data_IF_100381292820
#
_entry.id   IF_100381292820
#
_cell.length_a   1.000
_cell.length_b   1.000
_cell.length_c   1.000
_cell.angle_alpha   90.00
_cell.angle_beta   90.00
_cell.angle_gamma   90.00
#
_symmetry.space_group_name_H-M   'P 1'
#
loop_
_entity.id
_entity.type
_entity.pdbx_description
1 polymer ?
#
# COMPACT_ATOMS: atom_id res chain seq x y z
N UNK A 1 21.72 18.01 18.56
CA UNK A 1 21.70 17.86 16.89
C UNK A 1 23.48 18.09 16.08
N UNK A 2 23.38 18.14 15.26
CA UNK A 2 24.18 18.16 14.29
C UNK A 2 23.97 19.55 13.71
N UNK A 3 24.96 20.07 13.00
CA UNK A 3 25.12 21.85 11.87
C UNK A 3 23.85 20.93 10.53
N UNK A 4 23.74 21.95 9.80
CA UNK A 4 23.30 21.75 8.45
C UNK A 4 24.37 21.97 7.72
N UNK A 5 24.77 21.39 6.89
CA UNK A 5 26.01 21.31 5.73
C UNK A 5 25.38 21.24 4.70
N UNK A 6 26.45 21.49 3.73
CA UNK A 6 26.14 21.04 1.99
C UNK A 6 26.33 19.70 2.05
N UNK A 7 26.32 19.73 0.36
CA UNK A 7 26.05 17.97 0.06
C UNK A 7 27.81 17.31 0.33
N UNK A 8 28.63 18.61 0.44
CA UNK A 8 30.24 17.97 0.66
C UNK A 8 30.34 18.02 2.34
N UNK A 9 29.63 18.13 2.97
CA UNK A 9 30.18 18.30 4.78
C UNK A 9 30.47 18.85 5.01
N UNK A 10 30.43 20.44 3.91
CA UNK A 10 31.12 21.99 4.28
C UNK A 10 30.25 22.84 5.29
N UNK A 11 30.60 23.50 6.03
CA UNK A 11 29.65 24.51 7.14
C UNK A 11 29.10 25.70 6.03
N UNK A 12 27.65 25.78 5.92
CA UNK A 12 27.13 26.76 4.98
C UNK A 12 27.79 28.16 5.59
N UNK A 13 28.20 28.39 4.76
CA UNK A 13 28.23 30.56 4.76
C UNK A 13 28.05 31.12 3.82
N UNK A 14 27.57 32.38 3.87
CA UNK A 14 27.60 33.69 2.52
C UNK A 14 29.11 33.78 1.60
N UNK A 15 29.80 33.76 2.25
CA UNK A 15 31.04 33.57 1.75
C UNK A 15 31.51 32.53 0.50
N UNK A 16 31.37 31.76 0.83
CA UNK A 16 31.65 30.21 0.26
C UNK A 16 30.37 30.14 -1.09
N UNK A 17 29.11 30.64 -0.95
CA UNK A 17 28.24 31.08 -1.46
C UNK A 17 27.57 29.78 -1.82
N UNK A 18 27.38 28.77 -0.46
CA UNK A 18 26.63 27.67 -0.28
C UNK A 18 25.47 27.45 0.30
N UNK A 19 24.98 28.70 0.89
CA UNK A 19 24.05 28.98 1.84
C UNK A 19 22.72 28.11 1.01
N UNK A 20 22.02 27.52 1.20
CA UNK A 20 20.67 27.51 0.89
C UNK A 20 19.68 27.65 1.68
N UNK A 21 18.86 28.61 1.56
CA UNK A 21 18.06 29.51 2.40
C UNK A 21 16.83 28.35 2.57
N UNK A 22 16.02 28.49 3.37
CA UNK A 22 14.61 27.50 4.01
C UNK A 22 13.60 28.53 2.66
N UNK A 23 13.67 29.47 2.35
CA UNK A 23 12.46 30.39 1.50
C UNK A 23 12.84 30.23 -0.03
N UNK A 24 14.20 29.62 -0.22
CA UNK A 24 14.24 29.05 -1.62
C UNK A 24 13.89 27.48 -1.90
N UNK A 25 13.92 26.70 -0.86
CA UNK A 25 13.18 25.57 -0.40
C UNK A 25 11.68 25.60 -0.91
N UNK A 26 11.28 26.18 0.10
CA UNK A 26 9.61 26.87 -0.19
C UNK A 26 9.33 26.95 -1.31
N UNK A 27 10.08 27.99 -2.01
CA UNK A 27 9.04 28.96 -3.16
C UNK A 27 9.48 27.27 -4.37
N UNK A 28 10.74 26.31 -3.95
CA UNK A 28 11.42 25.79 -5.38
C UNK A 28 10.45 24.29 -5.30
N UNK A 29 10.31 23.70 -3.93
CA UNK A 29 10.06 22.68 -3.87
C UNK A 29 8.99 22.11 -3.09
N UNK A 30 7.85 23.58 -2.27
CA UNK A 30 7.25 23.68 -1.20
C UNK A 30 7.73 23.35 0.36
N UNK A 31 6.99 23.78 1.25
CA UNK A 31 7.63 23.50 2.66
C UNK A 31 7.18 22.23 2.99
N UNK A 32 6.62 21.39 2.23
CA UNK A 32 5.94 20.06 3.16
C UNK A 32 7.68 19.80 2.72
N UNK A 33 8.04 19.67 1.55
CA UNK A 33 9.34 18.94 1.18
C UNK A 33 10.76 18.87 2.36
N UNK A 34 10.83 20.53 2.79
CA UNK A 34 11.44 20.67 3.85
C UNK A 34 11.44 19.97 5.25
N UNK A 35 9.89 19.94 5.26
CA UNK A 35 9.28 19.25 6.61
C UNK A 35 9.83 18.02 6.75
N UNK A 36 9.30 17.05 5.48
CA UNK A 36 9.47 15.77 5.55
C UNK A 36 11.17 15.34 5.48
N UNK A 37 12.04 16.39 4.76
CA UNK A 37 13.36 15.91 4.75
C UNK A 37 14.22 16.25 6.23
N UNK A 38 13.74 17.02 7.10
CA UNK A 38 13.76 17.06 8.65
C UNK A 38 13.65 15.66 9.28
N UNK A 39 12.15 15.68 8.93
CA UNK A 39 11.10 14.43 9.38
C UNK A 39 12.45 12.89 9.01
N UNK A 40 12.86 12.99 7.70
CA UNK A 40 13.59 11.61 7.40
C UNK A 40 15.07 11.95 7.41
N UNK A 41 16.00 12.17 8.13
CA UNK A 41 17.25 13.16 8.75
C UNK A 41 17.45 12.21 9.91
N UNK A 42 18.56 11.78 9.86
CA UNK A 42 19.45 11.60 11.53
C UNK A 42 20.03 12.89 11.77
N UNK A 43 19.26 13.78 12.61
CA UNK A 43 19.72 14.57 13.04
C UNK A 43 20.25 14.31 14.62
N UNK A 44 20.82 13.06 14.53
CA UNK A 44 22.08 13.19 16.06
C UNK A 44 23.46 13.72 15.51
N UNK A 45 23.81 13.54 14.07
CA UNK A 45 24.85 13.53 13.22
C UNK A 45 24.78 15.24 11.95
N UNK A 46 25.17 15.61 11.83
CA UNK A 46 25.35 16.83 10.57
C UNK A 46 24.29 16.61 9.57
N UNK A 47 23.69 17.82 9.60
CA UNK A 47 22.82 17.14 8.49
C UNK A 47 22.51 17.90 6.88
N UNK A 48 23.17 16.79 5.67
CA UNK A 48 23.60 17.44 4.75
C UNK A 48 22.60 17.67 3.91
N UNK A 49 22.21 18.79 2.92
CA UNK A 49 21.31 19.13 2.33
C UNK A 49 21.70 19.29 0.71
N UNK A 50 21.14 19.13 -0.46
CA UNK A 50 21.45 19.59 -1.61
C UNK A 50 19.73 18.95 -2.13
N UNK A 51 19.87 19.66 -3.40
CA UNK A 51 19.18 19.61 -4.49
C UNK A 51 18.88 18.29 -5.17
N UNK A 52 19.60 17.66 -5.10
CA UNK A 52 19.38 16.11 -4.99
C UNK A 52 18.44 15.34 -3.92
N UNK A 53 18.80 15.73 -2.84
CA UNK A 53 18.65 14.84 -1.62
C UNK A 53 17.14 15.56 -1.28
N UNK A 54 16.31 16.96 -2.14
CA UNK A 54 15.31 17.47 -2.07
C UNK A 54 14.83 17.02 -2.80
N UNK A 55 15.18 16.67 -3.96
CA UNK A 55 14.31 15.98 -5.52
C UNK A 55 13.38 14.49 -4.81
N UNK A 56 14.91 13.91 -4.13
CA UNK A 56 14.54 12.48 -3.66
C UNK A 56 13.11 12.46 -2.74
N UNK A 57 13.55 13.61 -1.87
CA UNK A 57 12.28 13.38 -0.75
C UNK A 57 10.91 13.86 -1.44
N UNK A 58 10.77 14.77 -2.35
CA UNK A 58 9.73 15.36 -3.18
C UNK A 58 9.32 13.95 -3.60
N UNK A 59 9.82 12.77 -4.55
CA UNK A 59 9.10 11.23 -4.81
C UNK A 59 8.95 11.12 -4.02
N UNK A 60 9.75 10.55 -2.30
CA UNK A 60 8.67 10.14 -1.27
C UNK A 60 7.51 10.60 -0.99
N UNK A 61 7.49 12.16 -0.90
CA UNK A 61 6.39 12.98 -0.42
C UNK A 61 5.09 12.79 -1.74
N UNK A 62 5.44 12.80 -3.22
CA UNK A 62 4.67 12.32 -4.24
C UNK A 62 3.87 10.81 -3.77
N UNK A 63 4.61 10.02 -3.39
CA UNK A 63 4.47 8.71 -2.85
C UNK A 63 3.35 8.49 -1.64
N UNK A 64 3.37 9.07 -0.81
CA UNK A 64 2.57 9.45 0.66
C UNK A 64 1.02 10.69 -0.09
N UNK A 65 1.03 11.62 -0.79
CA UNK A 65 -0.18 12.31 -1.25
C UNK A 65 -0.47 11.37 -2.78
N UNK A 66 0.04 10.56 -3.23
CA UNK A 66 -0.76 9.85 -4.47
C UNK A 66 -1.21 8.60 -3.25
N UNK A 67 -0.80 7.69 -2.51
CA UNK A 67 -1.54 7.35 -1.59
C UNK A 67 -2.95 7.40 -0.84
N UNK A 68 -2.52 8.64 -0.40
CA UNK A 68 -3.95 9.41 0.12
C UNK A 68 -4.63 9.79 -0.72
N UNK A 69 -4.43 10.26 -1.72
CA UNK A 69 -5.42 10.66 -2.74
C UNK A 69 -6.23 9.61 -3.52
N UNK A 70 -5.59 8.17 -3.74
CA UNK A 70 -5.98 6.72 -3.91
C UNK A 70 -7.00 6.54 -3.17
N UNK A 71 -6.42 6.64 -1.75
CA UNK A 71 -7.77 5.88 -0.35
C UNK A 71 -8.88 6.70 -0.44
N UNK A 72 -9.15 8.10 -0.64
CA UNK A 72 -9.57 9.12 -0.44
C UNK A 72 -10.58 9.17 -1.68
N UNK A 73 -10.24 8.91 -2.90
CA UNK A 73 -10.72 8.68 -3.95
C UNK A 73 -11.99 7.27 -4.07
N UNK A 74 -11.20 6.52 -3.66
CA UNK A 74 -12.23 5.08 -3.62
C UNK A 74 -13.02 5.04 -2.27
N UNK A 75 -13.06 5.43 -1.54
CA UNK A 75 -13.92 5.86 -0.39
C UNK A 75 -14.93 6.74 -0.62
N UNK A 76 -14.97 7.63 -1.32
CA UNK A 76 -16.27 8.39 -1.89
C UNK A 76 -17.71 8.21 -1.47
N UNK A 77 -17.49 7.21 -2.30
CA UNK A 77 -19.68 6.56 -2.02
C UNK A 77 -19.31 5.54 -0.92
N UNK A 78 -18.39 5.82 0.03
CA UNK A 78 -18.99 4.85 1.21
C UNK A 78 -19.87 5.22 2.23
N UNK A 79 -20.86 4.97 2.17
CA UNK A 79 -22.04 5.62 3.32
C UNK A 79 -21.94 4.42 4.96
N UNK A 80 -20.74 5.27 5.36
CA UNK A 80 -21.20 4.54 6.65
C UNK A 80 -20.07 5.11 7.53
N UNK A 81 -19.77 5.26 8.83
CA UNK A 81 -19.42 5.48 9.86
C UNK A 81 -17.81 4.68 10.22
N UNK A 82 -16.91 5.41 11.17
CA UNK A 82 -15.92 4.45 11.07
C UNK A 82 -15.90 3.56 12.14
N UNK A 83 -16.78 3.51 13.01
CA UNK A 83 -17.53 2.71 14.18
C UNK A 83 -17.86 1.53 13.81
N UNK A 84 -18.93 1.63 12.26
CA UNK A 84 -19.61 0.59 11.60
C UNK A 84 -18.55 0.17 10.87
N UNK A 85 -17.85 0.81 10.06
CA UNK A 85 -16.54 0.48 9.61
C UNK A 85 -15.49 -1.04 10.07
N UNK A 86 -15.37 -0.38 11.19
CA UNK A 86 -14.56 -1.48 11.97
C UNK A 86 -15.27 -2.94 12.41
N UNK A 87 -16.44 -3.00 12.36
CA UNK A 87 -17.17 -3.82 12.46
C UNK A 87 -17.27 -5.03 11.05
N UNK A 88 -17.27 -4.69 10.01
CA UNK A 88 -17.06 -4.71 8.86
C UNK A 88 -16.69 -6.29 8.78
N UNK A 89 -17.24 -7.29 8.09
CA UNK A 89 -17.12 -8.62 7.80
C UNK A 89 -15.92 -8.52 6.66
N UNK A 90 -14.42 -8.33 7.05
CA UNK A 90 -13.34 -8.44 6.39
C UNK A 90 -12.89 -9.42 6.05
N UNK A 91 -13.00 -9.43 4.43
CA UNK A 91 -12.37 -10.56 3.99
C UNK A 91 -10.95 -10.78 4.13
N UNK A 92 -9.78 -11.79 3.93
CA UNK A 92 -8.61 -12.54 4.34
C UNK A 92 -7.49 -11.20 4.23
N UNK A 93 -7.53 -10.81 2.71
CA UNK A 93 -6.63 -9.88 2.12
C UNK A 93 -7.06 -8.27 3.10
N UNK A 94 -8.28 -8.06 3.59
CA UNK A 94 -8.41 -6.99 4.03
C UNK A 94 -7.71 -7.54 5.64
N UNK A 95 -8.31 -8.11 6.43
CA UNK A 95 -7.64 -8.74 7.64
C UNK A 95 -6.22 -8.24 7.79
N UNK A 96 -5.07 -9.31 6.42
CA UNK A 96 -4.09 -8.93 6.47
C UNK A 96 -3.49 -7.64 6.43
N UNK A 97 -3.66 -6.82 5.88
CA UNK A 97 -3.57 -5.32 5.56
C UNK A 97 -3.96 -4.47 6.70
N UNK A 98 -5.02 -4.76 7.50
CA UNK A 98 -5.17 -4.09 8.51
C UNK A 98 -4.04 -4.60 10.06
N UNK A 99 -3.62 -5.77 9.95
CA UNK A 99 -2.88 -6.07 10.82
C UNK A 99 -1.65 -5.59 10.52
N UNK A 100 -1.05 -5.29 9.09
CA UNK A 100 0.44 -4.78 8.85
C UNK A 100 -0.02 -3.50 9.52
N UNK A 101 -1.34 -2.76 8.64
CA UNK A 101 -0.90 -0.91 9.24
C UNK A 101 -1.40 -0.65 11.08
N UNK A 102 -1.99 -2.13 11.34
CA UNK A 102 -2.02 -1.58 12.60
C UNK A 102 -0.57 -1.58 13.57
N UNK A 103 0.49 -2.65 13.07
CA UNK A 103 1.40 -3.00 13.53
C UNK A 103 2.44 -1.67 13.43
N UNK A 104 2.35 -1.13 11.98
CA UNK A 104 3.44 -0.15 11.40
C UNK A 104 2.99 1.18 12.42
N UNK A 105 1.75 1.42 12.35
CA UNK A 105 1.10 2.71 12.59
C UNK A 105 1.74 2.91 14.44
N UNK A 106 1.56 1.75 14.62
CA UNK A 106 1.64 1.86 16.65
C UNK A 106 3.45 1.88 16.57
N UNK A 107 4.19 1.22 15.41
CA UNK A 107 5.81 1.61 15.86
C UNK A 107 6.10 2.83 14.97
N UNK A 108 5.03 3.34 14.29
CA UNK A 108 5.87 4.74 13.90
C UNK A 108 5.44 5.71 14.50
N UNK A 109 3.81 5.79 15.87
CA UNK A 109 3.80 6.63 16.78
C UNK A 109 4.34 6.50 18.15
N UNK A 110 5.27 5.55 18.18
CA UNK A 110 6.58 4.69 19.66
C UNK A 110 7.62 5.85 18.73
N UNK A 111 8.04 5.59 17.53
CA UNK A 111 9.18 6.28 17.13
C UNK A 111 9.18 8.09 17.47
N UNK A 112 7.86 7.98 17.00
CA UNK A 112 8.01 9.52 17.04
C UNK A 112 7.56 10.60 18.81
N UNK A 113 6.99 9.22 19.48
CA UNK A 113 7.42 9.69 20.52
C UNK A 113 8.36 9.67 21.10
N UNK A 114 9.19 8.74 20.69
CA UNK A 114 10.86 8.83 21.07
C UNK A 114 11.96 9.67 20.54
N UNK A 115 11.13 10.59 19.60
CA UNK A 115 11.83 11.91 18.62
C UNK A 115 12.82 10.71 17.67
N UNK A 116 12.43 10.11 17.37
CA UNK A 116 13.41 9.01 16.24
C UNK A 116 12.87 8.98 15.07
N UNK A 117 12.51 9.98 14.66
CA UNK A 117 11.08 10.24 13.04
C UNK A 117 11.85 9.66 11.88
N UNK A 118 13.20 9.86 11.60
CA UNK A 118 13.79 8.95 10.38
C UNK A 118 13.48 7.57 10.31
N UNK A 119 13.55 7.09 11.56
CA UNK A 119 13.38 5.35 11.66
C UNK A 119 11.30 4.92 11.29
N UNK A 120 10.37 6.36 12.31
CA UNK A 120 9.57 6.04 11.86
C UNK A 120 9.01 6.51 10.45
N UNK A 121 9.23 7.62 9.90
CA UNK A 121 9.18 7.80 8.31
C UNK A 121 9.25 6.47 7.82
N UNK A 122 10.65 6.12 7.72
CA UNK A 122 11.45 5.00 6.73
C UNK A 122 10.35 3.65 6.57
N UNK A 123 9.87 3.83 7.93
CA UNK A 123 8.91 2.40 8.55
C UNK A 123 7.69 2.46 7.22
N UNK A 124 7.02 3.86 7.60
CA UNK A 124 6.09 3.83 6.96
C UNK A 124 6.17 4.14 5.65
N UNK A 125 7.18 4.56 5.36
CA UNK A 125 6.99 4.60 3.31
C UNK A 125 7.24 3.51 2.76
N UNK A 126 8.25 2.42 3.71
CA UNK A 126 7.87 0.81 3.11
C UNK A 126 6.74 0.47 3.15
N UNK A 127 5.99 0.76 4.80
CA UNK A 127 4.48 -0.24 3.98
C UNK A 127 4.11 1.03 3.03
N UNK A 128 3.65 1.68 3.20
CA UNK A 128 2.97 2.77 1.75
C UNK A 128 3.63 2.17 0.65
N UNK A 129 4.38 1.68 0.33
CA UNK A 129 5.23 1.45 -1.24
C UNK A 129 5.13 0.10 -1.02
N UNK A 130 5.36 -0.63 -0.08
CA UNK A 130 5.52 -2.39 -0.53
C UNK A 130 4.24 -3.10 0.08
N UNK A 131 3.66 -2.73 1.01
CA UNK A 131 2.53 -3.56 1.49
C UNK A 131 1.28 -3.17 0.88
N UNK A 132 0.89 -1.63 1.04
CA UNK A 132 -0.64 -1.15 0.89
C UNK A 132 -0.44 -0.81 -0.59
N UNK A 133 0.67 0.03 -1.40
CA UNK A 133 0.46 0.08 -2.73
C UNK A 133 1.36 -1.35 -3.55
N UNK A 134 1.99 -1.66 -3.50
CA UNK A 134 2.51 -2.63 -4.05
C UNK A 134 1.90 -3.91 -4.07
N UNK A 135 0.69 -4.25 -3.04
CA UNK A 135 0.07 -5.56 -2.76
C UNK A 135 -1.46 -5.11 -2.80
N UNK A 136 -1.94 -4.47 -1.28
CA UNK A 136 -2.83 -4.25 -1.07
C UNK A 136 -3.93 -3.69 -1.74
N UNK A 137 -3.16 -2.57 -2.44
CA UNK A 137 -4.42 -1.64 -3.47
C UNK A 137 -4.21 -2.21 -4.87
N UNK A 138 -3.22 -2.79 -5.12
CA UNK A 138 -3.45 -2.96 -6.33
C UNK A 138 -4.23 -4.20 -6.51
N UNK A 139 -4.33 -5.40 -5.63
CA UNK A 139 -5.49 -5.89 -5.89
C UNK A 139 -6.97 -5.83 -5.72
N UNK A 140 -6.90 -4.61 -4.69
CA UNK A 140 -8.16 -4.25 -4.57
C UNK A 140 -8.62 -3.09 -5.55
N UNK A 141 -7.77 -3.13 -6.90
CA UNK A 141 -8.55 -2.52 -7.91
C UNK A 141 -10.16 -3.02 -8.89
N UNK A 142 -9.73 -4.60 -8.57
CA UNK A 142 -10.77 -5.82 -9.34
C UNK A 142 -12.33 -4.92 -8.65
N UNK A 143 -11.86 -5.43 -6.96
CA UNK A 143 -13.18 -5.21 -6.34
C UNK A 143 -13.45 -3.57 -6.29
N UNK A 144 -12.84 -2.84 -6.71
CA UNK A 144 -13.54 -1.28 -6.03
C UNK A 144 -13.56 -1.11 -7.70
N UNK A 145 -13.56 -1.29 -9.00
CA UNK A 145 -13.95 -1.05 -10.61
C UNK A 145 -14.53 -1.64 -10.97
N UNK A 146 -15.15 -3.49 -10.86
CA UNK A 146 -15.78 -3.93 -11.67
C UNK A 146 -16.58 -4.48 -10.82
N UNK A 147 -16.38 -4.60 -9.42
CA UNK A 147 -17.43 -5.85 -8.68
C UNK A 147 -19.13 -4.50 -8.54
N UNK A 148 -19.78 -5.14 -8.14
CA UNK A 148 -21.18 -4.37 -8.16
C UNK A 148 -21.09 -3.14 -7.07
N UNK A 149 -21.72 -2.05 -6.53
CA UNK A 149 -21.62 -0.87 -5.88
C UNK A 149 -22.11 -2.04 -4.01
N UNK A 150 -22.87 -2.64 -4.46
CA UNK A 150 -23.23 -2.97 -3.02
C UNK A 150 -22.79 -4.74 -3.03
N UNK A 151 -21.43 -4.69 -3.34
CA UNK A 151 -20.96 -5.94 -3.65
C UNK A 151 -19.96 -6.08 -1.76
N UNK A 152 -20.48 -6.91 -0.81
CA UNK A 152 -19.71 -7.17 0.23
C UNK A 152 -18.43 -7.01 0.16
N UNK A 153 -17.58 -8.15 -0.69
CA UNK A 153 -15.75 -7.14 -1.01
C UNK A 153 -15.74 -6.27 -1.40
N UNK A 154 -16.50 -5.40 -1.97
CA UNK A 154 -16.04 -3.97 -2.25
C UNK A 154 -16.17 -2.83 -1.27
N UNK A 155 -16.73 -3.17 -0.32
CA UNK A 155 -17.61 -2.38 0.99
C UNK A 155 -16.58 -3.22 1.79
N UNK A 156 -15.95 -3.91 2.15
CA UNK A 156 -15.13 -4.74 3.16
C UNK A 156 -13.60 -3.43 2.76
N UNK A 157 -12.99 -4.15 1.95
CA UNK A 157 -11.98 -2.77 1.22
C UNK A 157 -12.27 -1.56 1.39
N UNK A 158 -13.21 -1.06 1.38
CA UNK A 158 -13.92 0.08 1.32
C UNK A 158 -13.56 0.94 2.84
N UNK A 159 -14.09 -0.20 3.90
CA UNK A 159 -14.04 0.10 5.02
C UNK A 159 -12.36 0.00 5.65
N UNK A 160 -12.03 -0.97 5.21
CA UNK A 160 -10.44 -1.15 5.43
C UNK A 160 -9.22 -0.13 5.15
N UNK A 161 -10.05 0.75 3.81
CA UNK A 161 -9.34 2.17 3.33
C UNK A 161 -9.47 3.41 3.92
N UNK A 162 -10.90 3.23 4.82
CA UNK A 162 -11.89 4.46 5.17
C UNK A 162 -10.94 4.42 6.75
N UNK A 163 -10.44 3.26 7.39
CA UNK A 163 -9.79 3.07 8.64
C UNK A 163 -8.16 3.34 8.39
N UNK A 164 -7.72 2.67 7.35
CA UNK A 164 -6.08 2.92 7.13
C UNK A 164 -5.93 4.77 7.12
N UNK A 165 -6.63 5.33 5.98
CA UNK A 165 -6.66 6.34 5.78
C UNK A 165 -7.08 7.51 7.10
N UNK A 166 -8.08 6.92 7.90
CA UNK A 166 -8.35 8.20 9.21
C UNK A 166 -6.96 7.81 10.09
N UNK A 167 -6.46 7.17 10.12
CA UNK A 167 -4.90 6.35 11.27
C UNK A 167 -3.65 7.40 10.32
N UNK A 168 -3.98 6.88 9.53
CA UNK A 168 -2.53 7.66 8.49
C UNK A 168 -2.35 9.40 8.30
N UNK A 169 -3.75 10.06 8.18
CA UNK A 169 -3.80 11.36 7.72
C UNK A 169 -3.29 12.05 9.57
N UNK A 170 -4.12 11.40 10.79
CA UNK A 170 -3.30 11.38 12.11
C UNK A 170 -2.32 11.34 12.17
N UNK A 171 -1.50 10.18 11.97
CA UNK A 171 -0.13 9.95 12.20
C UNK A 171 0.49 11.13 11.42
N UNK A 172 0.20 11.48 10.33
CA UNK A 172 1.48 12.38 9.64
C UNK A 172 0.95 13.65 9.77
N UNK A 173 -0.08 14.23 10.17
CA UNK A 173 -0.33 15.37 10.88
C UNK A 173 0.65 16.41 10.88
N UNK A 174 1.56 15.84 12.06
CA UNK A 174 2.15 16.94 12.55
C UNK A 174 3.30 17.45 11.86
N UNK A 175 3.56 16.96 11.03
CA UNK A 175 4.80 16.66 10.15
C UNK A 175 4.28 17.62 8.79
N UNK A 176 3.21 16.61 7.94
CA UNK A 176 2.61 17.16 6.80
C UNK A 176 1.41 17.82 7.18
N UNK A 177 1.32 18.75 7.40
CA UNK A 177 -0.08 19.49 7.66
C UNK A 177 -0.81 19.85 6.81
N UNK A 178 -0.12 21.04 5.96
CA UNK A 178 -0.58 21.54 4.89
C UNK A 178 -1.32 20.46 3.77
N UNK A 179 -0.66 19.18 3.68
CA UNK A 179 -1.42 18.15 2.69
C UNK A 179 -2.44 17.48 3.78
N UNK A 180 -2.37 17.17 4.53
CA UNK A 180 -3.43 16.34 5.46
C UNK A 180 -4.24 17.16 5.61
N UNK A 181 -4.31 18.98 5.46
CA UNK A 181 -5.39 19.59 5.49
C UNK A 181 -6.36 19.76 4.01
N UNK A 182 -5.72 19.95 3.06
CA UNK A 182 -5.84 19.37 1.77
C UNK A 182 -6.87 18.40 1.83
N UNK A 183 -6.34 17.34 2.73
CA UNK A 183 -6.98 15.83 2.54
C UNK A 183 -7.66 16.14 3.18
N UNK A 184 -8.39 16.75 4.55
CA UNK A 184 -9.46 17.10 5.15
C UNK A 184 -10.57 17.50 5.02
N UNK A 185 -10.26 18.68 4.00
CA UNK A 185 -11.19 19.80 2.99
C UNK A 185 -11.68 18.69 1.71
N UNK A 186 -10.87 17.71 1.12
CA UNK A 186 -11.73 16.77 -0.23
C UNK A 186 -11.96 15.58 0.68
N UNK A 187 -12.06 15.42 1.86
CA UNK A 187 -12.48 14.33 2.29
C UNK A 187 -13.53 13.51 2.44
N UNK A 188 -14.39 12.39 2.24
CA UNK A 188 -15.65 11.77 2.18
C UNK A 188 -16.12 11.86 3.77
N UNK A 189 -17.66 12.17 3.89
CA UNK A 189 -18.06 12.04 4.93
C UNK A 189 -17.54 11.01 6.28
N UNK A 190 -17.57 9.49 5.71
CA UNK A 190 -16.81 8.97 6.62
C UNK A 190 -15.37 9.07 7.43
N UNK A 191 -14.36 10.01 6.91
CA UNK A 191 -13.54 10.51 7.87
C UNK A 191 -13.56 11.74 8.81
N UNK A 192 -14.78 12.63 7.77
CA UNK A 192 -14.65 13.72 8.52
C UNK A 192 -15.78 14.03 9.57
N UNK A 193 -16.16 12.86 10.13
CA UNK A 193 -17.26 13.27 11.19
C UNK A 193 -17.67 14.33 11.70
N UNK A 194 -17.21 15.35 12.59
CA UNK A 194 -17.21 16.55 12.88
C UNK A 194 -15.88 17.12 12.50
N UNK A 195 -15.28 16.86 12.42
CA UNK A 195 -14.00 17.46 11.58
C UNK A 195 -13.98 18.19 10.77
N UNK A 196 -13.01 19.46 11.12
CA UNK A 196 -13.17 20.91 9.76
C UNK A 196 -11.75 20.42 8.93
N UNK A 197 -11.04 20.52 9.58
CA UNK A 197 -9.43 21.00 9.59
C UNK A 197 -8.52 19.41 9.81
N UNK A 198 -7.06 19.72 9.73
CA UNK A 198 -5.98 18.82 10.11
C UNK A 198 -6.12 19.15 12.09
N UNK A 199 -5.85 20.47 12.39
CA UNK A 199 -6.11 20.44 13.68
C UNK A 199 -6.99 19.68 14.58
N UNK A 200 -8.08 19.16 14.13
CA UNK A 200 -9.40 18.45 14.61
C UNK A 200 -8.95 16.67 14.72
N UNK A 201 -7.90 16.64 14.26
CA UNK A 201 -7.21 15.17 13.95
C UNK A 201 -6.92 14.46 15.17
N UNK A 202 -7.44 13.77 16.30
CA UNK A 202 -6.61 12.97 17.07
C UNK A 202 -6.52 11.82 16.72
N UNK A 203 -5.50 11.65 17.70
CA UNK A 203 -4.97 10.06 17.34
C UNK A 203 -6.04 8.71 16.98
N UNK A 204 -5.73 8.16 15.80
CA UNK A 204 -7.17 6.73 15.81
C UNK A 204 -5.70 5.81 15.79
N UNK A 205 -5.45 5.13 16.87
CA UNK A 205 -5.12 3.75 16.47
C UNK A 205 -6.07 2.78 16.21
N UNK A 206 -5.29 1.99 15.24
CA UNK A 206 -5.63 0.50 14.71
C UNK A 206 -5.44 -0.74 15.75
N UNK A 207 -5.99 -1.32 16.05
CA UNK A 207 -6.14 -2.17 17.17
C UNK A 207 -6.68 -3.90 16.49
N UNK A 208 -6.45 -4.03 15.20
CA UNK A 208 -5.81 -5.44 14.58
C UNK A 208 -5.42 -6.28 15.16
N UNK A 209 -5.87 -7.57 15.24
CA UNK A 209 -5.19 -8.98 15.79
C UNK A 209 -5.48 -10.12 15.42
N UNK A 210 -5.54 -9.86 13.43
CA UNK A 210 -6.45 -11.23 13.10
C UNK A 210 -5.52 -12.37 13.23
N UNK A 211 -5.42 -13.75 13.75
CA UNK A 211 -4.98 -14.91 13.20
C UNK A 211 -5.16 -14.84 11.78
N UNK A 212 -3.83 -15.02 11.29
CA UNK A 212 -3.43 -15.01 9.47
C UNK A 212 -2.32 -15.89 9.63
N UNK A 213 -2.34 -16.87 8.51
CA UNK A 213 -1.10 -17.76 8.39
C UNK A 213 -0.67 -16.78 6.80
N UNK A 214 0.25 -15.93 7.27
CA UNK A 214 0.25 -15.19 5.66
C UNK A 214 2.00 -15.91 5.35
N UNK A 215 2.48 -16.26 5.96
CA UNK A 215 3.97 -16.58 5.77
C UNK A 215 4.01 -17.19 4.02
N UNK A 216 3.37 -18.12 4.22
CA UNK A 216 3.33 -19.11 2.95
C UNK A 216 2.39 -18.50 1.78
N UNK A 217 1.69 -17.65 1.64
CA UNK A 217 0.75 -16.60 1.50
C UNK A 217 1.72 -15.54 0.54
N UNK A 218 3.08 -14.84 1.58
CA UNK A 218 3.87 -14.30 0.94
C UNK A 218 5.01 -14.70 0.33
N UNK A 219 5.69 -15.56 0.79
CA UNK A 219 6.84 -16.38 -0.20
C UNK A 219 6.82 -17.22 -1.14
N UNK A 220 5.70 -17.62 -1.29
CA UNK A 220 5.28 -18.03 -2.51
C UNK A 220 4.65 -16.85 -3.30
N UNK A 221 3.93 -16.26 -2.96
CA UNK A 221 3.91 -14.68 -3.78
C UNK A 221 4.88 -13.94 -4.54
N UNK A 222 5.83 -14.29 -3.44
CA UNK A 222 7.50 -13.95 -4.12
C UNK A 222 8.48 -14.66 -5.38
N UNK A 223 7.84 -15.71 -4.93
CA UNK A 223 8.73 -16.82 -6.18
C UNK A 223 7.67 -16.70 -7.55
N UNK A 224 6.31 -16.59 -7.33
CA UNK A 224 5.29 -16.58 -8.61
C UNK A 224 5.71 -14.97 -9.16
N UNK A 225 6.04 -14.40 -8.05
CA UNK A 225 6.27 -12.75 -9.12
C UNK A 225 7.64 -12.72 -10.18
N UNK A 226 9.10 -13.36 -9.28
CA UNK A 226 10.04 -13.47 -9.98
C UNK A 226 9.86 -14.47 -11.80
N UNK A 227 8.98 -15.59 -11.28
CA UNK A 227 8.91 -16.09 -13.02
C UNK A 227 8.12 -14.83 -13.57
N UNK A 228 7.37 -14.83 -13.12
CA UNK A 228 6.00 -13.81 -13.68
C UNK A 228 6.78 -12.84 -14.43
N UNK A 229 8.33 -11.70 -14.21
CA UNK A 229 8.46 -11.00 -14.40
C UNK A 229 9.55 -11.31 -15.55
N UNK A 230 9.46 -12.75 -15.58
CA UNK A 230 10.61 -13.67 -16.29
C UNK A 230 9.32 -13.64 -17.41
N UNK A 231 8.54 -13.79 -17.79
CA UNK A 231 7.53 -14.40 -18.79
C UNK A 231 7.12 -13.10 -19.20
N UNK A 232 7.26 -11.95 -18.73
CA UNK A 232 6.85 -10.63 -19.09
C UNK A 232 7.72 -9.89 -19.79
N UNK A 233 9.18 -10.24 -19.40
CA UNK A 233 10.32 -9.78 -20.33
C UNK A 233 10.07 -10.51 -21.59
N UNK A 234 10.07 -11.85 -21.26
CA UNK A 234 9.84 -12.14 -22.61
C UNK A 234 9.10 -12.67 -23.52
N UNK A 235 8.02 -11.58 -22.80
CA UNK A 235 6.28 -11.24 -24.03
C UNK A 235 5.56 -13.01 -23.77
N UNK A 236 5.90 -13.10 -22.95
CA UNK A 236 4.94 -14.54 -23.00
C UNK A 236 3.64 -14.32 -22.52
N UNK A 237 3.66 -13.78 -21.97
CA UNK A 237 2.77 -13.59 -21.04
C UNK A 237 2.11 -11.54 -21.05
N UNK A 238 1.34 -11.22 -21.02
CA UNK A 238 0.65 -9.80 -21.18
C UNK A 238 0.10 -9.80 -19.61
N UNK A 239 -0.20 -10.04 -18.55
CA UNK A 239 -0.85 -10.24 -17.44
C UNK A 239 -1.19 -11.41 -16.69
N UNK A 240 -0.46 -11.35 -15.36
CA UNK A 240 -1.06 -12.32 -14.71
C UNK A 240 -2.60 -12.81 -14.58
N UNK A 241 -3.15 -12.19 -14.78
CA UNK A 241 -4.10 -13.11 -15.08
C UNK A 241 -4.65 -13.80 -16.30
N UNK A 242 -3.81 -13.79 -17.29
CA UNK A 242 -3.29 -15.15 -17.69
C UNK A 242 -3.00 -16.43 -17.59
N UNK A 243 -2.70 -16.23 -16.22
CA UNK A 243 -1.68 -17.23 -15.49
C UNK A 243 -3.12 -17.88 -14.51
N UNK A 244 -2.56 -19.95 -14.11
CA UNK A 244 -3.57 -20.41 -13.49
C UNK A 244 -2.53 -21.20 -12.48
N UNK A 245 -2.54 -21.62 -11.08
CA UNK A 245 -1.76 -21.98 -10.38
C UNK A 245 -2.55 -23.44 -10.17
N UNK A 246 -1.40 -24.41 -10.37
CA UNK A 246 -1.09 -25.38 -10.00
C UNK A 246 -0.93 -26.16 -8.45
N UNK A 247 -1.34 -26.66 -7.50
CA UNK A 247 -0.50 -26.93 -6.58
C UNK A 247 -1.17 -28.48 -5.11
N UNK A 248 -0.43 -28.54 -4.85
CA UNK A 248 -0.53 -29.76 -4.33
C UNK A 248 -0.61 -29.09 -2.66
N UNK A 249 -0.83 -28.27 -2.24
CA UNK A 249 -0.68 -27.00 -1.15
C UNK A 249 -2.45 -27.08 -0.47
N UNK A 250 -2.69 -28.34 0.49
CA UNK A 250 -3.38 -28.69 0.72
C UNK A 250 -4.29 -27.01 1.70
N UNK A 251 -3.03 -26.06 2.20
CA UNK A 251 -3.79 -25.27 2.85
C UNK A 251 -3.94 -24.02 1.83
N UNK A 252 -3.10 -24.08 0.60
CA UNK A 252 -3.69 -22.89 -0.52
C UNK A 252 -4.78 -23.24 -0.50
N UNK A 253 -5.35 -24.88 -1.32
CA UNK A 253 -6.68 -25.18 -1.48
C UNK A 253 -7.95 -24.75 -0.91
N UNK A 254 -7.72 -25.33 0.95
CA UNK A 254 -8.88 -25.22 1.62
C UNK A 254 -8.77 -23.46 1.81
N UNK A 255 -7.85 -22.67 1.64
CA UNK A 255 -7.89 -21.20 1.79
C UNK A 255 -8.60 -20.40 0.73
N UNK A 256 -8.37 -20.77 -0.56
CA UNK A 256 -8.90 -21.23 -1.98
C UNK A 256 -10.64 -21.51 -1.55
N UNK A 257 -10.69 -22.38 -1.08
CA UNK A 257 -12.14 -23.32 -0.88
C UNK A 257 -12.71 -22.03 -0.17
N UNK A 258 -12.03 -21.28 1.28
CA UNK A 258 -12.43 -20.56 2.09
C UNK A 258 -12.72 -19.77 2.16
N UNK A 259 -12.48 -18.44 1.07
CA UNK A 259 -12.22 -17.64 1.48
C UNK A 259 -12.72 -16.94 -0.22
N UNK A 260 -13.08 -18.06 -0.88
CA UNK A 260 -13.95 -17.25 -2.34
C UNK A 260 -12.81 -17.02 -3.16
N UNK A 261 -12.85 -15.85 -3.76
CA UNK A 261 -11.78 -15.14 -4.81
C UNK A 261 -10.29 -14.59 -4.24
N UNK A 262 -10.46 -14.88 -2.81
CA UNK A 262 -9.54 -13.92 -2.14
C UNK A 262 -8.23 -14.71 -2.27
N UNK A 263 -7.91 -16.00 -2.32
CA UNK A 263 -6.55 -16.46 -2.31
C UNK A 263 -6.35 -16.03 -4.08
N UNK A 264 -6.95 -16.16 -4.93
CA UNK A 264 -7.14 -15.76 -6.56
C UNK A 264 -6.26 -14.30 -6.82
N UNK A 265 -7.13 -13.66 -6.06
CA UNK A 265 -6.80 -12.14 -5.92
C UNK A 265 -5.20 -11.87 -5.47
N UNK A 266 -4.94 -12.45 -4.54
CA UNK A 266 -3.53 -12.04 -3.84
C UNK A 266 -2.30 -12.71 -4.58
N UNK A 267 -2.68 -14.03 -5.59
CA UNK A 267 -1.86 -14.26 -6.49
C UNK A 267 -2.33 -13.34 -7.88
N UNK A 268 -3.21 -12.60 -7.92
CA UNK A 268 -3.69 -12.00 -9.45
C UNK A 268 -3.47 -12.88 -10.10
N UNK A 269 -4.11 -14.13 -10.31
CA UNK A 269 -4.27 -15.34 -11.31
C UNK A 269 -5.81 -15.30 -11.23
N UNK A 270 -6.03 -16.15 -12.47
CA UNK A 270 -7.30 -16.47 -12.80
C UNK A 270 -8.33 -17.22 -12.38
N UNK A 271 -7.43 -18.69 -12.12
CA UNK A 271 -7.46 -19.54 -11.19
C UNK A 271 -6.43 -20.60 -10.51
N UNK A 272 -7.07 -21.05 -9.22
CA UNK A 272 -5.81 -22.11 -8.44
C UNK A 272 -6.74 -23.25 -7.93
N UNK A 273 -5.57 -24.06 -8.51
CA UNK A 273 -6.58 -25.73 -8.40
C UNK A 273 -5.57 -26.66 -8.20
N UNK A 274 -6.12 -28.02 -7.51
CA UNK A 274 -4.88 -29.01 -7.01
C UNK A 274 -4.57 -30.09 -8.52
N UNK A 275 -5.40 -29.87 -9.78
CA UNK A 275 -5.13 -30.70 -10.55
C UNK A 275 -5.16 -29.74 -11.91
N UNK A 276 -4.94 -30.07 -12.86
CA UNK A 276 -5.23 -28.98 -14.34
C UNK A 276 -4.25 -29.28 -15.32
N UNK A 277 -4.88 -29.79 -16.87
CA UNK A 277 -4.12 -29.33 -18.20
C UNK A 277 -3.44 -28.33 -18.51
N UNK A 278 -2.35 -27.86 -19.08
CA UNK A 278 -1.65 -27.03 -19.65
C UNK A 278 -0.30 -26.68 -19.89
N UNK A 279 -0.22 -26.45 -20.89
CA UNK A 279 1.31 -25.20 -21.08
C UNK A 279 1.86 -24.65 -20.23
N UNK A 280 3.13 -25.59 -19.34
CA UNK A 280 3.70 -25.31 -18.25
C UNK A 280 4.95 -24.35 -18.15
N UNK A 281 4.40 -23.16 -17.78
CA UNK A 281 5.00 -21.62 -18.36
C UNK A 281 5.97 -21.22 -17.01
N UNK A 282 6.62 -21.80 -15.97
CA UNK A 282 7.03 -21.91 -14.53
C UNK A 282 6.67 -23.39 -13.41
N UNK A 283 7.52 -23.44 -12.78
CA UNK A 283 7.47 -24.01 -11.54
C UNK A 283 8.26 -23.52 -10.28
N UNK A 284 7.73 -23.91 -9.23
CA UNK A 284 8.89 -22.89 -8.14
C UNK A 284 7.92 -24.33 -6.27
N UNK A 285 9.06 -24.76 -5.77
CA UNK A 285 8.53 -25.05 -4.54
C UNK A 285 8.73 -24.22 -3.41
N UNK A 286 8.05 -24.16 -1.95
CA UNK A 286 7.49 -23.43 -1.20
C UNK A 286 6.93 -24.02 -0.39
N UNK A 287 7.24 -24.35 0.69
CA UNK A 287 7.14 -25.27 2.02
C UNK A 287 6.69 -26.47 1.77
N UNK A 288 6.95 -27.01 1.31
CA UNK A 288 7.40 -28.79 0.88
C UNK A 288 6.01 -29.09 -0.08
N UNK A 289 5.33 -27.78 -0.69
CA UNK A 289 4.23 -27.55 -1.77
C UNK A 289 4.52 -27.41 -3.08
N UNK A 290 4.45 -27.61 -4.21
CA UNK A 290 4.82 -27.54 -5.54
C UNK A 290 3.02 -26.49 -5.65
N UNK A 291 4.20 -25.45 -6.69
CA UNK A 291 3.35 -24.76 -7.79
C UNK A 291 3.78 -25.09 -9.23
N UNK A 292 2.60 -25.55 -9.65
CA UNK A 292 2.88 -24.88 -11.54
C UNK A 292 2.09 -24.26 -11.72
N UNK A 293 2.56 -22.97 -12.84
CA UNK A 293 1.84 -21.82 -13.60
C UNK A 293 1.79 -22.74 -15.00
N UNK A 294 0.65 -22.41 -15.11
CA UNK A 294 -0.30 -22.77 -16.69
C UNK A 294 -0.50 -21.59 -17.16
N UNK A 295 -0.48 -21.28 -18.61
CA UNK A 295 -1.62 -20.50 -19.77
C UNK A 295 -2.57 -21.04 -19.44
N UNK A 296 -4.05 -19.99 -19.22
CA UNK A 296 -4.84 -20.44 -18.72
C UNK A 296 -5.70 -20.73 -20.42
N UNK A 297 -6.67 -21.70 -21.27
CA UNK A 297 -7.59 -21.53 -22.06
C UNK A 297 -8.55 -20.91 -22.23
N UNK A 298 -9.37 -20.31 -21.15
CA UNK A 298 -10.37 -19.69 -21.00
C UNK A 298 -10.57 -18.45 -21.48
N UNK A 299 -11.77 -17.91 -22.17
CA UNK A 299 -12.01 -16.62 -22.37
C UNK A 299 -11.87 -15.56 -21.48
N UNK A 300 -11.28 -14.63 -21.91
CA UNK A 300 -10.73 -13.13 -21.47
C UNK A 300 -12.71 -12.55 -21.13
N UNK A 301 -12.80 -11.78 -19.34
CA UNK A 301 -13.78 -11.41 -19.28
C UNK A 301 -13.58 -9.72 -19.62
N UNK A 302 -14.52 -9.47 -20.45
CA UNK A 302 -13.94 -7.89 -21.02
C UNK A 302 -14.25 -6.86 -20.16
N UNK A 303 -14.70 -7.23 -18.65
CA UNK A 303 -14.93 -6.22 -18.01
C UNK A 303 -13.38 -6.55 -17.02
N UNK A 304 -13.32 -6.95 -16.57
CA UNK A 304 -12.40 -7.38 -15.13
C UNK A 304 -11.33 -8.31 -15.51
N UNK A 305 -11.17 -8.92 -16.77
CA UNK A 305 -10.04 -8.98 -17.76
C UNK A 305 -9.36 -10.41 -16.91
N UNK A 306 -10.12 -10.96 -15.65
CA UNK A 306 -10.39 -12.36 -15.79
C UNK A 306 -10.64 -13.18 -16.60
N UNK A 307 -9.49 -14.59 -17.21
CA UNK A 307 -10.30 -15.74 -17.82
C UNK A 307 -10.97 -16.26 -17.37
N UNK A 308 -12.51 -16.66 -17.88
CA UNK A 308 -13.72 -17.19 -17.54
C UNK A 308 -13.85 -18.27 -18.35
N UNK A 309 -14.03 -19.56 -17.62
CA UNK A 309 -14.60 -21.00 -18.51
C UNK A 309 -15.80 -20.57 -19.55
N UNK A 310 -16.87 -19.83 -19.75
CA UNK A 310 -17.57 -19.99 -19.95
C UNK A 310 -18.31 -18.50 -20.76
N UNK A 311 -18.42 -17.62 -21.67
CA UNK A 311 -18.68 -16.33 -22.33
C UNK A 311 -20.20 -16.22 -21.58
N UNK A 312 -20.60 -17.10 -21.20
CA UNK A 312 -22.18 -16.78 -20.79
C UNK A 312 -21.89 -15.89 -19.61
N UNK A 313 -20.74 -15.83 -18.64
CA UNK A 313 -20.69 -14.98 -17.27
C UNK A 313 -19.98 -13.97 -17.45
N UNK A 314 -20.23 -13.22 -18.82
CA UNK A 314 -19.79 -11.97 -19.09
C UNK A 314 -21.13 -11.02 -18.57
#
# INVERSE_FOLDING_TARGET
HGFTVDAKGEKMSKSKGNVVAPDKIAKEFGVEILRLWVGLSDYSGDLKISNDILKQNAEQYRKIRNTIRFLLANINDLNTNLNEAKKANFTLIDKWILNKASAVFSDVSECFRAYDFAKGFNGLLNFLSSDLSGIYLDICKDRLYCDHINSARRYSAQCAMALIARSLLALIAPVLTYTVDEAMHSAPSVLKENMQDAFDLTQYPLNFNYEIEDNLLLASREKLNEIVDSLKKQKLIKSTLELEIITNSRRILAMNENNGSDIQDWYMVSAIMADGEGEILGEFECEEANFRIIKSKAHKCPRCWKLASTQENT
#
